data_IF_126515843520
#
_entry.id   IF_126515843520
#
_cell.length_a   1.000
_cell.length_b   1.000
_cell.length_c   1.000
_cell.angle_alpha   90.00
_cell.angle_beta   90.00
_cell.angle_gamma   90.00
#
_symmetry.space_group_name_H-M   'P 1'
#
loop_
_entity.id
_entity.type
_entity.pdbx_description
1 polymer ?
#
# COMPACT_ATOMS: atom_id res chain seq x y z
N UNK A 1 -6.45 -7.77 6.42
CA UNK A 1 -7.35 -7.14 4.96
C UNK A 1 -8.27 -6.42 5.87
N UNK A 2 -9.05 -6.59 6.67
CA UNK A 2 -10.27 -6.19 6.86
C UNK A 2 -10.30 -4.41 7.45
N UNK A 3 -9.18 -4.13 8.77
CA UNK A 3 -8.87 -3.06 8.63
C UNK A 3 -8.07 -1.94 7.06
N UNK A 4 -7.65 -2.59 6.30
CA UNK A 4 -7.34 -1.74 4.74
C UNK A 4 -8.81 -1.35 4.42
N UNK A 5 -9.58 -2.89 4.16
CA UNK A 5 -10.80 -2.56 3.22
C UNK A 5 -11.69 -1.17 4.31
N UNK A 6 -11.93 -1.46 5.42
CA UNK A 6 -12.44 -0.26 6.19
C UNK A 6 -11.93 1.33 5.94
N UNK A 7 -10.52 1.07 5.68
CA UNK A 7 -9.69 2.13 5.19
C UNK A 7 -10.18 2.85 3.94
N UNK A 8 -10.60 1.67 3.11
CA UNK A 8 -10.46 2.19 1.81
C UNK A 8 -12.18 2.70 1.79
N UNK A 9 -12.71 2.50 1.91
CA UNK A 9 -14.46 2.58 2.36
C UNK A 9 -14.62 3.30 3.03
N UNK A 10 -13.76 3.86 4.13
CA UNK A 10 -13.79 5.52 4.94
C UNK A 10 -13.27 6.46 3.94
N UNK A 11 -11.82 6.26 3.35
CA UNK A 11 -11.38 7.08 2.71
C UNK A 11 -11.83 7.45 1.11
N UNK A 12 -12.62 6.57 0.55
CA UNK A 12 -13.53 6.89 -0.59
C UNK A 12 -14.63 8.11 -0.05
N UNK A 13 -14.83 8.16 1.11
CA UNK A 13 -15.82 9.08 1.43
C UNK A 13 -15.67 10.53 1.08
N UNK A 14 -14.53 10.42 2.39
CA UNK A 14 -13.55 11.94 2.68
C UNK A 14 -13.17 12.18 1.19
N UNK A 15 -12.38 11.26 0.73
CA UNK A 15 -11.46 11.83 -0.52
C UNK A 15 -12.36 12.80 -1.49
N UNK A 16 -13.86 12.36 -2.12
CA UNK A 16 -14.81 13.04 -2.26
C UNK A 16 -14.59 15.00 -1.99
N UNK A 17 -14.71 14.91 -0.48
CA UNK A 17 -14.82 16.30 0.19
C UNK A 17 -13.28 17.06 0.40
N UNK A 18 -12.60 16.42 0.31
CA UNK A 18 -10.91 16.95 0.97
C UNK A 18 -10.01 16.13 -0.08
N UNK A 19 -8.64 17.21 0.63
CA UNK A 19 -7.46 17.12 -0.66
C UNK A 19 -7.22 15.84 0.14
N UNK A 20 -6.67 15.28 -0.77
CA UNK A 20 -6.06 13.48 -0.59
C UNK A 20 -4.66 14.02 0.41
N UNK A 21 -3.98 15.03 0.40
CA UNK A 21 -2.53 15.41 0.98
C UNK A 21 -2.85 15.68 2.18
N UNK A 22 -3.77 16.30 2.81
CA UNK A 22 -4.45 16.29 4.16
C UNK A 22 -5.38 15.46 4.53
N UNK A 23 -5.60 14.40 4.33
CA UNK A 23 -6.18 13.21 4.53
C UNK A 23 -4.73 12.29 4.89
N UNK A 24 -4.11 12.34 4.34
CA UNK A 24 -2.86 11.72 4.19
C UNK A 24 -1.93 12.16 5.82
N UNK A 25 -2.09 13.70 5.97
CA UNK A 25 -1.06 14.41 7.02
C UNK A 25 -2.53 13.72 8.05
N UNK A 26 -3.41 13.74 8.44
CA UNK A 26 -4.35 13.70 9.87
C UNK A 26 -3.80 11.85 9.87
N UNK A 27 -3.69 10.73 8.91
CA UNK A 27 -3.02 9.52 9.46
C UNK A 27 -1.92 9.41 9.92
N UNK A 28 -1.31 10.18 9.14
CA UNK A 28 0.17 10.15 9.83
C UNK A 28 0.58 10.43 11.17
N UNK A 29 0.02 12.12 11.58
CA UNK A 29 -0.49 12.61 12.79
C UNK A 29 -0.47 11.12 14.05
N UNK A 30 -1.77 10.64 13.23
CA UNK A 30 -2.75 10.06 14.52
C UNK A 30 -1.86 8.44 14.45
N UNK A 31 -0.82 8.08 13.53
CA UNK A 31 -0.21 6.87 13.46
C UNK A 31 1.07 7.58 14.58
N UNK A 32 1.48 8.55 14.48
CA UNK A 32 2.57 9.19 15.30
C UNK A 32 2.86 8.74 16.35
N UNK A 33 1.45 9.37 17.06
CA UNK A 33 0.85 9.32 18.04
C UNK A 33 1.07 8.18 18.88
N UNK A 34 0.25 6.76 18.01
CA UNK A 34 -0.30 6.20 18.46
C UNK A 34 1.01 4.73 18.61
N UNK A 35 1.96 5.00 17.90
CA UNK A 35 3.05 4.67 18.09
C UNK A 35 4.60 5.36 18.56
N UNK A 36 4.41 6.66 19.15
CA UNK A 36 5.43 6.99 20.27
C UNK A 36 5.44 6.25 21.14
N UNK A 37 4.88 5.66 22.02
CA UNK A 37 5.60 4.48 23.27
C UNK A 37 6.62 3.27 22.57
N UNK A 38 6.39 3.05 21.72
CA UNK A 38 7.23 1.78 21.01
C UNK A 38 8.25 2.44 20.70
N UNK A 39 8.30 4.04 20.41
CA UNK A 39 10.20 4.71 20.95
C UNK A 39 10.64 3.94 21.56
N UNK A 40 10.10 4.11 22.93
CA UNK A 40 10.79 4.08 23.89
C UNK A 40 11.09 2.63 24.61
N UNK A 41 10.20 1.63 24.11
CA UNK A 41 10.56 0.26 24.56
C UNK A 41 11.31 -0.49 23.63
N UNK A 42 12.22 -0.08 22.70
CA UNK A 42 12.78 -0.80 21.64
C UNK A 42 13.89 -0.14 21.77
N UNK A 43 15.41 -1.28 21.20
CA UNK A 43 16.39 -0.71 20.69
C UNK A 43 16.71 0.30 19.99
N UNK A 44 17.39 1.46 19.75
CA UNK A 44 17.84 2.17 18.50
C UNK A 44 19.03 1.98 17.99
N UNK A 45 19.76 1.06 18.82
CA UNK A 45 20.75 0.39 18.12
C UNK A 45 20.88 0.32 16.63
N UNK A 46 21.69 1.14 16.16
CA UNK A 46 21.89 1.20 14.60
C UNK A 46 20.58 2.21 13.79
N UNK A 47 20.15 2.79 14.31
CA UNK A 47 19.04 3.54 13.35
C UNK A 47 20.11 4.96 12.55
N UNK A 48 21.16 5.09 12.57
CA UNK A 48 21.54 6.27 11.79
C UNK A 48 22.00 5.42 10.39
N UNK A 49 22.21 4.47 10.69
CA UNK A 49 22.47 3.64 9.07
C UNK A 49 21.02 3.22 8.11
N UNK A 50 19.78 3.32 9.07
CA UNK A 50 19.03 3.16 8.15
C UNK A 50 18.33 4.33 7.91
N UNK A 51 18.40 5.26 8.28
CA UNK A 51 18.36 6.59 8.18
C UNK A 51 17.94 7.17 6.60
N UNK A 52 18.84 6.83 5.73
CA UNK A 52 18.31 6.73 4.20
C UNK A 52 17.20 5.92 3.75
N UNK A 53 17.29 4.34 4.57
CA UNK A 53 16.09 3.74 3.51
C UNK A 53 14.94 3.87 4.20
N UNK A 54 14.78 4.85 5.34
CA UNK A 54 13.68 5.10 6.14
C UNK A 54 13.20 6.64 5.44
N UNK A 55 13.97 7.24 5.20
CA UNK A 55 13.26 8.45 4.51
C UNK A 55 12.89 8.74 2.93
N UNK A 56 13.73 7.54 2.43
CA UNK A 56 13.04 6.74 1.23
C UNK A 56 11.34 6.50 1.59
N UNK A 57 11.40 5.45 1.87
CA UNK A 57 9.96 4.61 2.14
C UNK A 57 9.17 6.50 2.95
N UNK A 58 9.52 7.16 3.35
CA UNK A 58 8.47 7.94 4.43
C UNK A 58 7.90 8.86 3.44
N UNK A 59 8.99 8.92 1.93
CA UNK A 59 8.76 10.65 1.54
C UNK A 59 8.57 9.36 -0.08
N UNK A 60 9.00 8.13 -0.51
CA UNK A 60 8.39 7.69 -1.94
C UNK A 60 7.25 6.94 -2.40
N UNK A 61 7.05 6.56 -0.69
CA UNK A 61 6.06 5.21 -1.03
C UNK A 61 4.68 5.59 -0.26
N UNK A 62 5.04 6.47 0.86
CA UNK A 62 4.39 7.35 2.35
C UNK A 62 4.00 7.94 1.90
N UNK A 63 4.41 9.39 1.69
CA UNK A 63 3.92 10.49 1.18
C UNK A 63 3.45 10.85 0.17
N UNK A 64 4.25 9.91 -1.14
CA UNK A 64 3.74 10.29 -2.58
C UNK A 64 2.59 9.43 -2.81
N UNK A 65 3.35 8.06 -2.36
CA UNK A 65 2.64 6.94 -2.97
C UNK A 65 1.05 6.91 -2.52
N UNK A 66 1.16 6.97 -0.93
CA UNK A 66 -0.15 6.93 -0.72
C UNK A 66 -0.96 7.86 -0.90
N UNK A 67 -0.65 9.42 -1.21
CA UNK A 67 -1.02 10.05 -1.63
C UNK A 67 -1.92 10.20 -3.05
N UNK A 68 -1.53 9.99 -3.87
CA UNK A 68 -1.31 9.52 -5.16
C UNK A 68 -2.99 8.33 -5.01
N UNK A 69 -2.33 7.29 -3.99
CA UNK A 69 -3.46 6.49 -3.54
C UNK A 69 -4.67 7.04 -3.50
N UNK A 70 -4.82 8.19 -2.54
CA UNK A 70 -5.92 8.71 -2.09
C UNK A 70 -6.74 9.61 -2.94
N UNK A 71 -5.74 10.25 -4.31
CA UNK A 71 -6.28 11.23 -4.77
C UNK A 71 -7.10 9.91 -6.00
N UNK A 72 -6.73 9.29 -6.07
CA UNK A 72 -6.90 8.25 -6.94
C UNK A 72 -8.59 7.32 -6.90
N UNK A 73 -8.79 7.66 -5.39
CA UNK A 73 -10.28 6.85 -4.60
C UNK A 73 -10.75 8.43 -5.60
N UNK A 74 -10.63 9.62 -5.60
CA UNK A 74 -11.56 10.21 -6.68
C UNK A 74 -12.28 9.70 -7.69
N UNK A 75 -11.28 8.92 -8.58
CA UNK A 75 -11.93 8.92 -9.57
C UNK A 75 -12.25 7.34 -9.92
N UNK A 76 -11.43 6.31 -9.28
CA UNK A 76 -12.12 5.11 -9.13
C UNK A 76 -13.20 4.66 -7.66
N UNK A 77 -13.79 3.36 -8.18
CA UNK A 77 -14.81 2.78 -6.89
C UNK A 77 -13.69 1.95 -6.39
N UNK A 78 -14.06 2.28 -5.18
CA UNK A 78 -13.50 1.23 -3.81
C UNK A 78 -13.09 -0.16 -4.64
N UNK A 79 -14.20 -0.68 -4.85
CA UNK A 79 -13.67 -2.35 -5.56
C UNK A 79 -12.81 -2.22 -6.40
N UNK A 80 -12.69 -0.99 -7.44
CA UNK A 80 -11.59 -1.00 -7.94
C UNK A 80 -9.84 -0.94 -7.43
N UNK A 81 -9.94 0.03 -6.48
CA UNK A 81 -9.02 0.06 -5.91
C UNK A 81 -8.40 -1.21 -5.04
N UNK A 82 -9.47 -1.67 -4.79
CA UNK A 82 -9.14 -3.30 -3.99
C UNK A 82 -8.61 -4.29 -5.43
N UNK A 83 -9.15 -4.24 -6.00
CA UNK A 83 -7.91 -4.89 -7.24
C UNK A 83 -7.21 -4.54 -8.00
N UNK A 84 -6.47 -3.22 -7.68
CA UNK A 84 -5.43 -2.67 -7.97
C UNK A 84 -4.53 -3.21 -6.75
N UNK A 85 -4.81 -3.20 -5.98
CA UNK A 85 -4.06 -3.60 -4.16
C UNK A 85 -3.76 -4.81 -4.19
N UNK A 86 -4.27 -5.64 -4.57
CA UNK A 86 -4.74 -7.38 -4.73
C UNK A 86 -3.41 -7.95 -5.46
N UNK A 87 -2.84 -6.81 -6.70
CA UNK A 87 -2.07 -7.04 -7.45
C UNK A 87 -0.56 -6.90 -7.09
N UNK A 88 -0.30 -6.14 -5.75
CA UNK A 88 0.36 -5.49 -5.17
C UNK A 88 2.02 -6.73 -5.28
N UNK A 89 1.44 -7.65 -4.86
CA UNK A 89 2.64 -9.15 -4.70
C UNK A 89 3.34 -9.41 -6.05
N UNK A 90 2.75 -9.40 -7.11
CA UNK A 90 3.03 -9.76 -8.08
C UNK A 90 4.26 -8.60 -8.55
N UNK A 91 3.88 -7.44 -8.58
CA UNK A 91 4.60 -5.93 -8.66
C UNK A 91 6.10 -6.21 -7.47
N UNK A 92 5.58 -6.70 -6.25
CA UNK A 92 6.41 -7.36 -5.31
C UNK A 92 7.54 -8.11 -5.78
N UNK A 93 7.22 -9.16 -6.46
CA UNK A 93 8.04 -10.23 -7.13
C UNK A 93 8.85 -9.76 -8.03
N UNK A 94 8.04 -8.93 -9.03
CA UNK A 94 8.76 -8.22 -10.37
C UNK A 94 10.11 -7.40 -9.61
N UNK A 95 9.98 -6.45 -8.70
CA UNK A 95 10.77 -5.81 -8.28
C UNK A 95 12.14 -6.59 -7.28
N UNK A 96 11.18 -7.97 -6.74
CA UNK A 96 12.59 -8.58 -5.94
C UNK A 96 13.32 -9.26 -6.45
N UNK A 97 12.82 -9.96 -7.98
CA UNK A 97 13.71 -10.41 -8.83
C UNK A 97 15.24 -9.59 -9.66
N UNK A 98 14.30 -8.59 -9.79
CA UNK A 98 15.17 -7.11 -10.84
C UNK A 98 16.45 -6.63 -9.67
N UNK A 99 16.08 -5.84 -8.69
CA UNK A 99 16.75 -5.37 -7.62
C UNK A 99 17.13 -6.30 -6.55
N UNK A 100 17.10 -7.07 -5.90
CA UNK A 100 17.35 -8.47 -4.82
C UNK A 100 17.96 -9.60 -5.79
N UNK A 101 17.62 -9.37 -6.98
CA UNK A 101 18.29 -10.68 -7.62
C UNK A 101 17.90 -12.16 -7.01
N UNK A 102 16.47 -12.37 -6.33
CA UNK A 102 15.74 -13.13 -6.20
C UNK A 102 15.07 -13.93 -6.89
N UNK A 103 15.81 -15.49 -7.29
CA UNK A 103 15.23 -15.87 -8.19
C UNK A 103 13.33 -17.01 -7.90
N UNK A 104 12.92 -16.49 -8.44
CA UNK A 104 11.16 -17.15 -8.07
C UNK A 104 11.57 -18.74 -8.19
N UNK A 105 11.07 -19.30 -7.20
CA UNK A 105 10.79 -20.58 -7.04
C UNK A 105 9.71 -20.90 -7.87
N UNK A 106 9.51 -22.54 -8.22
CA UNK A 106 8.32 -23.11 -8.52
C UNK A 106 6.95 -22.65 -7.84
N UNK A 107 7.26 -22.67 -6.76
CA UNK A 107 5.67 -22.14 -5.62
C UNK A 107 5.79 -20.70 -5.82
N UNK A 108 6.35 -19.79 -6.11
CA UNK A 108 6.00 -18.60 -7.04
C UNK A 108 5.38 -18.09 -7.81
N UNK A 109 5.84 -18.79 -8.83
CA UNK A 109 5.24 -18.97 -9.85
C UNK A 109 3.62 -19.24 -10.04
N UNK A 110 3.55 -20.61 -9.29
CA UNK A 110 2.01 -21.10 -8.80
C UNK A 110 1.48 -19.84 -8.25
N UNK A 111 1.90 -19.51 -7.07
CA UNK A 111 1.29 -18.38 -6.31
C UNK A 111 0.78 -17.09 -6.98
N UNK A 112 2.23 -16.87 -7.71
CA UNK A 112 1.46 -15.82 -8.82
C UNK A 112 0.97 -15.93 -9.78
N UNK A 113 0.31 -16.81 -10.64
CA UNK A 113 -1.08 -17.54 -11.49
C UNK A 113 -2.17 -17.22 -10.99
N UNK A 114 -2.19 -17.89 -9.69
CA UNK A 114 -3.50 -17.71 -9.30
C UNK A 114 -4.22 -15.91 -8.65
N UNK A 115 -2.47 -15.57 -8.40
CA UNK A 115 -3.20 -14.31 -7.87
C UNK A 115 -3.38 -13.12 -9.12
N UNK A 116 -3.14 -13.51 -10.22
CA UNK A 116 -3.18 -13.00 -11.43
C UNK A 116 -4.44 -13.45 -11.92
N UNK A 117 -4.75 -14.62 -11.82
CA UNK A 117 -5.95 -15.33 -12.36
C UNK A 117 -7.08 -14.44 -11.70
N UNK A 118 -7.34 -14.01 -10.42
CA UNK A 118 -8.03 -13.60 -9.80
C UNK A 118 -8.40 -12.18 -9.69
N UNK A 119 -6.86 -11.39 -9.80
CA UNK A 119 -6.98 -10.01 -10.38
C UNK A 119 -7.88 -9.64 -11.80
N UNK A 120 -7.90 -10.88 -12.77
CA UNK A 120 -8.04 -10.81 -13.91
C UNK A 120 -10.31 -11.11 -14.27
N UNK A 121 -10.56 -12.13 -13.27
CA UNK A 121 -11.66 -12.65 -13.27
C UNK A 121 -12.39 -11.35 -12.31
N UNK A 122 -11.75 -10.72 -10.61
CA UNK A 122 -12.28 -9.53 -10.02
C UNK A 122 -12.23 -8.28 -10.97
N UNK A 123 -11.43 -7.86 -11.96
CA UNK A 123 -11.56 -7.18 -12.82
C UNK A 123 -12.77 -7.34 -13.76
N UNK A 124 -12.73 -7.88 -14.67
CA UNK A 124 -13.53 -8.30 -15.96
C UNK A 124 -15.08 -8.13 -14.99
N UNK A 125 -15.88 -8.48 -13.65
CA UNK A 125 -16.45 -8.31 -12.93
C UNK A 125 -17.34 -7.53 -12.39
N UNK A 126 -15.98 -6.39 -11.71
CA UNK A 126 -16.20 -4.94 -11.42
C UNK A 126 -16.95 -3.95 -12.93
N UNK A 127 -16.35 -4.10 -13.71
CA UNK A 127 -16.31 -3.67 -15.21
C UNK A 127 -17.98 -3.60 -15.44
N UNK A 128 -18.70 -4.69 -15.32
CA UNK A 128 -19.73 -5.33 -15.23
C UNK A 128 -20.99 -4.70 -14.40
N UNK A 129 -20.43 -4.09 -13.40
CA UNK A 129 -21.03 -3.87 -12.05
C UNK A 129 -20.74 -2.26 -11.80
#
# INVERSE_FOLDING_TARGET
ALCYAIRILILKTYAQKYDGTMLMLHQLVVISIVLLPTAFMMDTSGFKSQWPYVLMLAFLTTALGHTMFVRSLKYFKASTAGIITSALPIYGIIIAFFFLGEIPSLNTYIGGLLIVSTVIIESIRSKKR
#
